data_IF_300511354723
#
_entry.id   IF_300511354723
#
_cell.length_a   1.000
_cell.length_b   1.000
_cell.length_c   1.000
_cell.angle_alpha   90.00
_cell.angle_beta   90.00
_cell.angle_gamma   90.00
#
_symmetry.space_group_name_H-M   'P 1'
#
loop_
_entity.id
_entity.type
_entity.pdbx_description
1 polymer ?
#
# COMPACT_ATOMS: atom_id res chain seq x y z
N UNK A 1 25.17 9.20 10.10
CA UNK A 1 25.20 8.40 8.14
C UNK A 1 24.83 7.13 8.77
N UNK A 2 23.20 7.29 8.45
CA UNK A 2 22.42 5.43 8.70
C UNK A 2 23.28 4.59 7.14
N UNK A 3 23.79 3.70 7.47
CA UNK A 3 24.13 2.46 6.38
C UNK A 3 23.16 1.93 6.27
N UNK A 4 22.79 1.69 4.85
CA UNK A 4 21.57 0.55 4.17
C UNK A 4 22.67 -0.51 4.18
N UNK A 5 22.23 -1.50 4.69
CA UNK A 5 22.59 -2.92 4.47
C UNK A 5 22.10 -3.53 3.35
N UNK A 6 22.94 -3.52 2.06
CA UNK A 6 22.26 -4.25 1.15
C UNK A 6 23.04 -6.01 0.90
N UNK A 7 23.28 -6.91 2.10
CA UNK A 7 23.41 -7.89 1.86
C UNK A 7 22.31 -8.66 1.99
N UNK A 8 21.27 -8.58 2.88
CA UNK A 8 20.50 -9.48 2.04
C UNK A 8 19.20 -8.87 1.46
N UNK A 9 19.37 -7.89 0.25
CA UNK A 9 18.12 -7.32 -0.71
C UNK A 9 18.08 -8.23 -1.55
N UNK A 10 17.16 -8.84 -1.60
CA UNK A 10 16.92 -10.41 -2.90
C UNK A 10 15.53 -10.13 -2.50
N UNK A 11 15.05 -10.07 -4.26
CA UNK A 11 13.85 -10.62 -4.38
C UNK A 11 12.78 -11.40 -3.96
N UNK A 12 12.01 -10.79 -2.63
CA UNK A 12 10.65 -12.05 -2.38
C UNK A 12 9.65 -12.13 -3.11
N UNK A 13 9.01 -11.14 -3.74
CA UNK A 13 7.53 -11.48 -4.52
C UNK A 13 7.42 -10.43 -5.33
N UNK A 14 6.21 -10.35 -6.34
CA UNK A 14 5.89 -9.88 -6.68
C UNK A 14 4.22 -9.93 -7.37
N UNK A 15 3.27 -8.95 -7.66
CA UNK A 15 2.01 -8.98 -7.93
C UNK A 15 2.25 -8.69 -9.59
N UNK A 16 1.17 -8.86 -9.84
CA UNK A 16 0.82 -8.83 -11.62
C UNK A 16 -0.64 -7.71 -11.51
N UNK A 17 -0.70 -6.58 -12.04
CA UNK A 17 -1.90 -5.94 -12.12
C UNK A 17 -2.57 -6.30 -13.52
N UNK A 18 -3.85 -6.14 -12.88
CA UNK A 18 -4.64 -6.20 -14.80
C UNK A 18 -5.03 -5.21 -15.79
N UNK A 19 -5.11 -5.41 -16.57
CA UNK A 19 -5.41 -4.37 -17.76
C UNK A 19 -5.81 -2.77 -17.22
N UNK A 20 -5.17 -2.09 -18.19
CA UNK A 20 -5.58 -0.53 -17.42
C UNK A 20 -4.90 -0.03 -15.94
N UNK A 21 -4.00 -0.88 -15.69
CA UNK A 21 -3.27 -0.83 -14.37
C UNK A 21 -2.00 -0.60 -14.80
N UNK A 22 -1.31 -0.54 -15.98
CA UNK A 22 -0.36 -1.29 -16.48
C UNK A 22 1.56 0.03 -16.38
N UNK A 23 1.00 1.09 -15.79
CA UNK A 23 1.88 1.94 -15.72
C UNK A 23 1.86 2.40 -13.94
N UNK A 24 2.31 1.84 -13.20
CA UNK A 24 2.82 2.26 -11.74
C UNK A 24 3.51 3.47 -12.00
N UNK A 25 3.32 4.54 -11.25
CA UNK A 25 4.29 5.76 -11.19
C UNK A 25 4.81 5.97 -9.75
N UNK A 26 3.55 6.50 -9.14
CA UNK A 26 3.81 6.93 -7.53
C UNK A 26 3.29 5.84 -6.71
N UNK A 27 3.61 6.20 -5.15
CA UNK A 27 3.21 4.81 -3.67
C UNK A 27 3.24 5.83 -2.84
N UNK A 28 2.16 5.46 -1.97
CA UNK A 28 2.79 5.43 -0.50
C UNK A 28 2.01 4.34 0.17
N UNK A 29 2.15 4.30 1.48
CA UNK A 29 1.64 2.87 2.28
C UNK A 29 1.56 3.41 3.38
N UNK A 30 0.36 2.46 4.22
CA UNK A 30 0.24 2.41 5.68
C UNK A 30 0.61 1.84 6.77
N UNK A 31 1.48 0.98 5.71
CA UNK A 31 2.32 -0.28 6.61
C UNK A 31 1.75 -1.51 6.58
N UNK A 32 0.40 -2.05 6.15
CA UNK A 32 -0.32 -3.11 5.75
C UNK A 32 -0.34 -3.12 4.24
N UNK A 33 -1.20 -2.10 3.73
CA UNK A 33 -0.82 -1.94 2.20
C UNK A 33 -0.53 -0.88 1.72
N UNK A 34 -0.43 -1.01 0.01
CA UNK A 34 0.65 -0.21 -0.57
C UNK A 34 -0.57 0.33 -1.46
N UNK A 35 -0.35 1.65 -1.90
CA UNK A 35 -1.61 2.38 -2.71
C UNK A 35 -0.53 2.96 -3.78
N UNK A 36 -0.80 2.32 -5.28
CA UNK A 36 0.34 2.46 -5.92
C UNK A 36 -0.77 3.50 -7.11
N UNK A 37 -0.24 4.78 -7.38
CA UNK A 37 -1.06 5.93 -8.67
C UNK A 37 -0.49 5.51 -9.97
N UNK A 38 -1.30 5.16 -10.90
CA UNK A 38 -1.16 5.20 -12.12
C UNK A 38 -0.87 6.11 -13.18
N UNK A 39 -0.19 5.95 -14.40
CA UNK A 39 0.00 6.95 -15.21
C UNK A 39 -0.25 6.24 -16.77
N UNK A 40 -0.65 7.21 -17.61
CA UNK A 40 -1.18 6.63 -18.93
C UNK A 40 -2.14 5.68 -19.27
N UNK A 41 -2.92 5.42 -17.92
CA UNK A 41 -4.39 5.15 -17.95
C UNK A 41 -5.25 6.33 -17.46
N UNK A 42 -6.48 6.13 -18.63
CA UNK A 42 -7.35 7.34 -18.98
C UNK A 42 -8.25 6.11 -18.99
N UNK A 43 -9.45 6.45 -18.01
CA UNK A 43 -8.90 6.88 -16.17
C UNK A 43 -7.48 6.30 -15.52
N UNK A 44 -6.95 7.62 -14.81
CA UNK A 44 -5.55 7.29 -13.81
C UNK A 44 -6.41 6.53 -12.62
N UNK A 45 -5.64 5.52 -12.12
CA UNK A 45 -5.95 4.60 -10.75
C UNK A 45 -5.17 4.89 -9.61
N UNK A 46 -5.82 4.70 -8.23
CA UNK A 46 -5.32 4.13 -7.33
C UNK A 46 -5.09 3.08 -6.91
N UNK A 47 -4.19 1.77 -6.62
CA UNK A 47 -4.27 0.66 -6.78
C UNK A 47 -4.10 0.07 -5.59
N UNK A 48 -4.96 -0.60 -4.53
CA UNK A 48 -4.55 -1.14 -3.39
C UNK A 48 -3.95 -2.55 -3.49
N UNK A 49 -2.34 -2.57 -2.72
CA UNK A 49 -1.91 -4.27 -2.80
C UNK A 49 -1.72 -4.24 -1.57
N UNK A 50 -2.32 -5.39 -0.95
CA UNK A 50 -1.64 -6.36 0.40
C UNK A 50 -0.17 -6.49 0.29
N UNK A 51 0.63 -5.90 1.15
CA UNK A 51 1.77 -6.17 1.06
C UNK A 51 2.38 -7.58 1.48
N UNK A 52 1.41 -8.01 2.88
CA UNK A 52 2.34 -9.53 3.34
C UNK A 52 1.62 -10.47 2.20
N UNK A 53 0.70 -10.30 1.66
CA UNK A 53 0.30 -11.88 0.35
C UNK A 53 1.10 -11.36 -0.90
N UNK A 54 0.79 -10.17 -1.27
CA UNK A 54 1.34 -9.37 -2.60
C UNK A 54 0.03 -9.57 -3.90
N UNK A 55 -1.23 -9.19 -2.96
CA UNK A 55 -2.40 -9.53 -3.50
C UNK A 55 -2.61 -8.03 -4.09
N UNK A 56 -3.49 -7.96 -5.07
CA UNK A 56 -4.65 -6.56 -5.46
C UNK A 56 -5.34 -7.02 -4.68
N UNK A 57 -5.73 -5.95 -3.67
CA UNK A 57 -6.90 -5.94 -2.93
C UNK A 57 -8.08 -4.53 -3.92
N UNK A 58 -8.02 -3.79 -3.88
CA UNK A 58 -9.20 -2.96 -5.08
C UNK A 58 -7.97 -1.98 -5.86
N UNK A 59 -9.50 -1.24 -6.26
CA UNK A 59 -8.64 0.39 -6.69
C UNK A 59 -9.68 1.51 -6.93
N UNK A 60 -9.44 2.69 -6.47
CA UNK A 60 -10.51 3.74 -6.51
C UNK A 60 -9.86 4.47 -7.93
N UNK A 61 -11.31 4.26 -9.27
CA UNK A 61 -10.82 5.79 -9.90
C UNK A 61 -11.12 7.16 -9.84
N UNK A 62 -10.10 7.70 -9.81
CA UNK A 62 -9.97 9.37 -9.77
C UNK A 62 -11.02 9.55 -10.52
N UNK A 63 -11.91 10.78 -10.77
CA UNK A 63 -12.58 11.43 -11.61
C UNK A 63 -12.08 12.20 -13.39
N UNK A 64 -13.53 12.29 -14.03
CA UNK A 64 -12.61 12.23 -15.50
C UNK A 64 -11.52 13.52 -15.07
N UNK A 65 -10.26 13.53 -16.23
CA UNK A 65 -9.18 13.98 -16.39
C UNK A 65 -8.25 14.51 -15.21
N UNK A 66 -8.75 13.51 -14.13
CA UNK A 66 -7.46 13.05 -13.01
C UNK A 66 -6.74 11.71 -13.66
N UNK A 67 -5.79 12.28 -14.42
CA UNK A 67 -4.65 11.23 -14.83
C UNK A 67 -3.00 11.50 -14.24
N UNK A 68 -2.40 10.55 -14.83
CA UNK A 68 -1.06 10.31 -14.36
C UNK A 68 -0.58 10.99 -13.33
N UNK A 69 -0.90 10.38 -12.22
CA UNK A 69 -0.97 9.76 -10.69
C UNK A 69 0.93 10.30 -10.63
N UNK A 70 1.51 11.67 -10.41
CA UNK A 70 3.47 11.22 -10.03
C UNK A 70 3.87 11.47 -8.84
N UNK A 71 3.11 12.03 -7.99
CA UNK A 71 2.95 12.06 -7.04
C UNK A 71 2.34 11.87 -5.82
N UNK A 72 2.71 11.29 -4.41
CA UNK A 72 2.15 10.87 -3.56
C UNK A 72 2.59 11.39 -2.22
N UNK A 73 1.10 11.36 -1.55
CA UNK A 73 1.86 11.72 0.00
C UNK A 73 0.71 10.79 0.71
N UNK A 74 0.76 10.23 2.40
CA UNK A 74 -0.08 10.10 2.95
C UNK A 74 -0.18 10.55 4.18
N UNK A 75 -1.29 11.59 4.94
CA UNK A 75 -1.78 11.67 6.02
C UNK A 75 -2.96 11.42 6.63
N UNK A 76 -2.40 10.23 7.85
CA UNK A 76 -3.80 9.90 8.60
C UNK A 76 -4.67 8.84 7.89
N UNK A 77 -5.76 8.90 7.62
CA UNK A 77 -6.23 7.74 6.56
C UNK A 77 -6.50 8.55 5.43
N UNK A 78 -5.74 9.05 4.81
CA UNK A 78 -5.88 10.08 3.35
C UNK A 78 -4.55 9.48 2.82
N UNK A 79 -4.78 9.31 0.86
CA UNK A 79 -3.27 9.65 0.60
C UNK A 79 -3.75 10.35 -0.48
N UNK A 80 -2.93 11.45 -1.40
CA UNK A 80 -2.82 12.52 -1.52
C UNK A 80 -1.92 12.37 -2.96
N UNK A 81 -3.03 12.64 -4.24
CA UNK A 81 -1.92 11.99 -5.20
C UNK A 81 -1.90 13.19 -6.14
N UNK A 82 -0.63 13.81 -6.57
CA UNK A 82 -0.49 14.93 -7.65
C UNK A 82 -0.93 14.77 -9.25
N UNK A 83 -1.47 14.92 -9.65
CA UNK A 83 -1.36 14.88 -11.17
C UNK A 83 -0.72 15.94 -12.04
N UNK A 84 -0.42 15.60 -13.05
CA UNK A 84 0.47 16.13 -14.04
C UNK A 84 -0.06 16.48 -15.00
N UNK A 85 -1.49 16.92 -15.00
CA UNK A 85 -2.57 17.62 -16.15
C UNK A 85 -2.52 19.40 -15.69
N UNK A 86 -3.16 19.85 -16.99
CA UNK A 86 -3.45 21.23 -16.55
C UNK A 86 -4.48 21.40 -16.88
N UNK A 87 -5.62 22.20 -15.95
CA UNK A 87 -4.67 22.20 -14.73
C UNK A 87 -4.39 21.32 -13.62
N UNK A 88 -3.28 21.51 -12.45
CA UNK A 88 -2.69 20.37 -11.58
C UNK A 88 -3.63 20.15 -10.72
N UNK A 89 -3.81 19.03 -10.55
CA UNK A 89 -4.99 18.83 -9.67
C UNK A 89 -4.15 18.03 -8.43
N UNK A 90 -5.12 17.33 -7.09
CA UNK A 90 -4.38 16.81 -6.28
C UNK A 90 -5.75 15.65 -5.64
N UNK A 91 -5.61 14.41 -5.56
CA UNK A 91 -6.70 13.65 -5.69
C UNK A 91 -6.55 13.07 -4.18
N UNK A 92 -7.39 13.50 -3.02
CA UNK A 92 -7.72 13.09 -1.99
C UNK A 92 -8.12 11.57 -2.35
N UNK A 93 -7.51 10.50 -1.52
CA UNK A 93 -8.68 9.16 -1.81
C UNK A 93 -8.34 8.93 0.01
N UNK A 94 -9.67 8.10 0.46
CA UNK A 94 -9.70 7.75 1.94
C UNK A 94 -9.07 5.97 1.52
N UNK A 95 -8.46 6.30 2.58
CA UNK A 95 -7.38 4.47 2.17
C UNK A 95 -7.96 3.52 3.48
N UNK A 96 -8.67 3.80 4.05
CA UNK A 96 -9.59 3.36 5.20
C UNK A 96 -8.54 3.26 6.34
N UNK A 97 -9.52 2.63 7.64
CA UNK A 97 -8.53 2.50 8.92
C UNK A 97 -7.66 1.18 8.27
N UNK A 98 -6.34 1.73 8.73
CA UNK A 98 -5.69 0.43 8.98
C UNK A 98 -6.10 -1.25 9.90
N UNK A 99 -5.98 -2.08 9.57
CA UNK A 99 -6.62 -3.40 10.17
C UNK A 99 -6.02 -3.03 11.77
N UNK A 100 -7.30 -3.10 12.71
CA UNK A 100 -6.88 -3.28 13.58
C UNK A 100 -5.16 -4.23 14.50
N UNK A 101 -4.38 -3.84 14.50
CA UNK A 101 -3.40 -4.11 15.43
C UNK A 101 -3.63 -5.79 15.57
N UNK A 102 -3.41 -6.84 15.31
CA UNK A 102 -3.86 -8.31 15.80
C UNK A 102 -3.52 -8.32 17.38
N UNK A 103 -4.20 -8.44 18.65
CA UNK A 103 -3.94 -8.38 19.92
C UNK A 103 -3.04 -9.05 19.92
N UNK A 104 -1.87 -8.45 21.46
CA UNK A 104 -1.13 -9.41 21.20
C UNK A 104 -1.09 -11.15 21.70
N UNK A 105 -0.79 -11.96 21.16
CA UNK A 105 -0.80 -13.52 21.07
C UNK A 105 -1.02 -13.64 22.85
N UNK A 106 -2.14 -14.25 23.67
CA UNK A 106 -2.59 -14.44 24.66
C UNK A 106 -0.93 -15.53 24.90
N UNK A 107 -0.47 -14.84 25.77
CA UNK A 107 0.72 -15.38 26.77
C UNK A 107 0.40 -16.97 26.68
N UNK A 108 1.11 -17.94 26.39
CA UNK A 108 1.10 -18.84 26.29
C UNK A 108 0.93 -19.73 27.72
N UNK A 109 -0.04 -19.99 28.73
CA UNK A 109 -0.90 -20.43 29.77
C UNK A 109 0.76 -21.13 30.20
N UNK A 110 0.65 -21.02 31.65
CA UNK A 110 2.12 -21.65 32.12
C UNK A 110 2.31 -22.83 32.03
N UNK A 111 3.13 -23.44 32.02
CA UNK A 111 2.83 -24.88 31.86
C UNK A 111 2.96 -25.59 33.42
N UNK A 112 2.26 -25.80 34.06
CA UNK A 112 2.33 -26.04 35.50
C UNK A 112 3.21 -27.25 35.24
N UNK A 113 3.72 -27.49 36.62
CA UNK A 113 4.88 -28.63 37.01
C UNK A 113 4.25 -29.91 36.82
N UNK A 114 5.08 -30.96 36.13
CA UNK A 114 5.09 -31.89 35.86
C UNK A 114 5.02 -32.81 37.23
N UNK A 115 3.77 -33.02 37.24
CA UNK A 115 3.57 -34.25 39.01
C UNK A 115 4.34 -35.50 38.22
N UNK A 116 5.87 -35.49 38.61
CA UNK A 116 6.41 -36.85 38.85
C UNK A 116 5.67 -37.69 40.36
N UNK A 117 4.91 -39.17 40.31
CA UNK A 117 4.56 -40.21 41.33
C UNK A 117 5.70 -41.09 41.25
#
# INVERSE_FOLDING_TARGET
MGSVNLANMTRVDAVTLPAGEDYILTAVTDGTYGYFGTTFASPGRVVKVDLATMTRIDAVTPSSGEVDLRSAITAGTHGYFGTDTSPGRVVKVNLGSPPPTPAPEPSPAPVGPAYTG
#
